data_IF_683327161488
#
_entry.id   IF_683327161488
#
_cell.length_a   1.000
_cell.length_b   1.000
_cell.length_c   1.000
_cell.angle_alpha   90.00
_cell.angle_beta   90.00
_cell.angle_gamma   90.00
#
_symmetry.space_group_name_H-M   'P 1'
#
loop_
_entity.id
_entity.type
_entity.pdbx_description
1 polymer ?
#
# COMPACT_ATOMS: atom_id res chain seq x y z
N UNK A 1 -1.11 13.87 -24.35
CA UNK A 1 -2.74 13.53 -23.95
C UNK A 1 -3.10 14.34 -22.80
N UNK A 2 -4.56 15.03 -23.07
CA UNK A 2 -5.08 15.59 -22.34
C UNK A 2 -5.70 14.54 -21.31
N UNK A 3 -5.48 14.35 -20.06
CA UNK A 3 -5.81 13.31 -19.20
C UNK A 3 -6.88 13.77 -18.13
N UNK A 4 -8.03 13.55 -17.45
CA UNK A 4 -8.98 13.75 -16.51
C UNK A 4 -8.42 12.53 -15.61
N UNK A 5 -8.41 12.69 -14.28
CA UNK A 5 -8.63 11.68 -13.40
C UNK A 5 -10.04 12.34 -12.48
N UNK A 6 -10.53 10.82 -12.84
CA UNK A 6 -11.70 11.92 -11.33
C UNK A 6 -11.36 10.33 -10.55
N UNK A 7 -11.08 11.30 -8.92
CA UNK A 7 -10.87 10.02 -8.06
C UNK A 7 -10.94 11.09 -6.91
N UNK A 8 -11.01 10.81 -5.51
CA UNK A 8 -10.33 11.56 -4.60
C UNK A 8 -8.87 12.20 -4.62
N UNK A 9 -8.41 13.40 -4.10
CA UNK A 9 -7.77 14.09 -3.57
C UNK A 9 -7.90 15.18 -2.52
N UNK A 10 -6.59 15.81 -2.37
CA UNK A 10 -6.42 16.55 -1.43
C UNK A 10 -8.08 17.72 -1.03
N UNK A 11 -9.07 17.80 0.03
CA UNK A 11 -8.32 17.47 1.24
C UNK A 11 -8.36 16.26 1.96
N UNK A 12 -9.30 15.06 0.93
CA UNK A 12 -9.56 13.97 1.15
C UNK A 12 -7.82 13.45 2.01
N UNK A 13 -7.44 12.69 2.84
CA UNK A 13 -7.05 11.86 3.83
C UNK A 13 -6.40 10.45 3.13
N UNK A 14 -5.24 9.85 2.91
CA UNK A 14 -5.24 8.27 3.33
C UNK A 14 -4.40 7.73 1.51
N UNK A 15 -4.40 6.41 1.61
CA UNK A 15 -3.68 5.84 0.58
C UNK A 15 -4.22 6.02 -0.71
N UNK A 16 -5.15 6.14 -1.10
CA UNK A 16 -5.87 6.50 -2.26
C UNK A 16 -5.60 7.94 -2.69
N UNK A 17 -6.18 9.04 -2.12
CA UNK A 17 -5.77 10.38 -2.09
C UNK A 17 -4.32 10.36 -2.57
N UNK A 18 -3.40 10.20 -1.37
CA UNK A 18 -1.58 9.81 -1.78
C UNK A 18 -1.20 9.23 -3.03
N UNK A 19 -1.82 7.96 -3.64
CA UNK A 19 -2.09 7.59 -4.78
C UNK A 19 -2.14 8.11 -6.20
N UNK A 20 -2.73 9.31 -5.96
CA UNK A 20 -3.30 9.73 -7.32
C UNK A 20 -2.73 11.09 -7.15
N UNK A 21 -2.49 11.62 -6.01
CA UNK A 21 -1.17 12.75 -6.16
C UNK A 21 0.50 12.81 -6.96
N UNK A 22 0.75 11.52 -6.63
CA UNK A 22 1.70 11.17 -6.99
C UNK A 22 1.41 10.69 -8.81
N UNK A 23 0.67 9.83 -8.45
CA UNK A 23 -0.18 9.78 -10.52
C UNK A 23 -0.13 10.90 -11.06
N UNK A 24 -0.85 11.58 -10.76
CA UNK A 24 -0.95 13.07 -11.25
C UNK A 24 0.55 13.60 -11.61
N UNK A 25 0.90 14.16 -10.25
CA UNK A 25 2.30 14.53 -10.79
C UNK A 25 3.51 13.85 -11.70
N UNK A 26 3.31 12.43 -11.65
CA UNK A 26 4.21 11.69 -13.00
C UNK A 26 3.47 12.25 -13.75
N UNK A 27 2.22 12.06 -14.12
CA UNK A 27 1.54 12.41 -15.30
C UNK A 27 1.39 13.95 -15.90
N UNK A 28 1.82 14.70 -15.08
CA UNK A 28 1.48 16.32 -15.69
C UNK A 28 3.17 16.23 -16.29
N UNK A 29 3.74 15.66 -15.95
CA UNK A 29 5.47 15.50 -16.57
C UNK A 29 5.37 15.60 -18.18
N UNK A 30 4.61 14.90 -18.59
CA UNK A 30 4.15 14.55 -19.71
C UNK A 30 3.22 14.94 -20.81
N UNK A 31 2.29 15.08 -19.72
CA UNK A 31 1.05 15.48 -20.36
C UNK A 31 -0.10 16.36 -19.11
N UNK A 32 -1.18 16.74 -20.39
CA UNK A 32 -1.79 18.38 -19.69
C UNK A 32 -2.66 17.56 -18.78
N UNK A 33 -2.96 17.53 -17.20
CA UNK A 33 -3.85 16.70 -16.48
C UNK A 33 -4.83 17.48 -16.03
N UNK A 34 -5.77 16.61 -15.50
CA UNK A 34 -6.56 17.79 -14.71
C UNK A 34 -7.24 17.09 -13.50
N UNK A 35 -7.29 17.18 -12.41
CA UNK A 35 -7.87 16.36 -11.29
C UNK A 35 -9.50 16.81 -11.02
N UNK A 36 -10.22 15.99 -10.94
CA UNK A 36 -12.12 16.15 -10.62
C UNK A 36 -11.84 15.35 -9.45
N UNK A 37 -12.56 15.82 -8.44
CA UNK A 37 -12.39 15.67 -6.86
C UNK A 37 -13.89 15.37 -6.69
N UNK A 38 -14.26 14.50 -5.80
CA UNK A 38 -15.53 14.24 -4.81
C UNK A 38 -15.50 15.80 -4.00
N UNK A 39 -16.74 16.08 -4.33
CA UNK A 39 -17.48 17.23 -3.18
C UNK A 39 -17.87 16.29 -1.73
N UNK A 40 -18.37 15.33 -1.99
CA UNK A 40 -18.71 14.31 -0.48
C UNK A 40 -18.43 12.78 -1.02
N UNK A 41 -17.52 12.39 -0.66
CA UNK A 41 -17.05 10.88 -0.86
C UNK A 41 -18.21 10.18 -0.50
N UNK A 42 -18.32 9.73 0.17
CA UNK A 42 -19.46 9.58 1.36
C UNK A 42 -20.09 9.80 2.76
N UNK A 43 -21.66 9.82 2.78
CA UNK A 43 -21.63 9.58 4.16
C UNK A 43 -21.01 9.74 5.82
N UNK A 44 -20.86 10.67 6.17
CA UNK A 44 -20.12 10.12 7.58
C UNK A 44 -20.35 9.45 8.48
N UNK A 45 -21.95 8.68 8.49
CA UNK A 45 -22.13 7.65 9.12
C UNK A 45 -21.49 6.30 8.32
N UNK A 46 -21.38 6.55 7.32
CA UNK A 46 -20.22 5.11 6.65
C UNK A 46 -19.27 5.34 6.61
N UNK A 47 -18.44 6.38 7.28
CA UNK A 47 -17.16 5.93 7.21
C UNK A 47 -16.46 5.23 8.82
N UNK A 48 -15.72 4.44 8.24
CA UNK A 48 -15.44 3.70 9.38
C UNK A 48 -14.23 4.72 10.70
N UNK A 49 -13.72 5.71 10.11
CA UNK A 49 -13.01 6.47 10.56
C UNK A 49 -13.45 7.77 11.54
N UNK A 50 -12.44 8.80 12.08
CA UNK A 50 -12.74 9.87 12.51
C UNK A 50 -13.14 11.04 11.69
N UNK A 51 -12.25 11.03 10.63
CA UNK A 51 -12.39 11.84 9.41
C UNK A 51 -12.08 11.65 8.10
N UNK A 52 -12.41 12.42 7.26
CA UNK A 52 -12.22 11.60 5.80
C UNK A 52 -11.03 12.90 5.16
N UNK A 53 -10.68 13.92 5.71
CA UNK A 53 -10.18 15.31 5.35
C UNK A 53 -8.79 15.38 6.47
N UNK A 54 -8.03 15.49 6.14
CA UNK A 54 -6.67 15.93 5.69
C UNK A 54 -6.79 16.78 7.49
N UNK A 55 -6.17 16.38 8.85
CA UNK A 55 -5.44 17.13 9.66
C UNK A 55 -4.19 17.64 9.86
N UNK A 56 -3.95 18.25 10.62
CA UNK A 56 -2.08 19.22 10.55
C UNK A 56 -0.99 17.80 10.67
N UNK A 57 -1.58 16.87 11.23
CA UNK A 57 -0.44 15.96 11.24
C UNK A 57 -0.85 14.86 9.97
N UNK A 58 -1.28 15.40 9.00
CA UNK A 58 -1.08 14.55 7.78
C UNK A 58 -0.30 14.65 6.39
N UNK A 59 0.64 14.03 6.29
CA UNK A 59 1.88 14.76 4.89
C UNK A 59 1.07 14.50 3.65
N UNK A 60 0.04 15.38 3.52
CA UNK A 60 -0.72 15.35 1.94
C UNK A 60 -0.32 16.40 1.12
N UNK A 61 0.23 15.36 0.07
CA UNK A 61 -0.25 16.33 -1.35
C UNK A 61 -1.10 17.06 -1.86
N UNK A 62 -0.81 18.98 -1.83
CA UNK A 62 -1.70 19.59 -2.32
C UNK A 62 -1.80 19.09 -4.02
N UNK A 63 -3.01 18.86 -4.30
CA UNK A 63 -3.10 18.89 -5.99
C UNK A 63 -4.40 19.94 -6.21
N UNK A 64 -3.80 20.82 -6.62
CA UNK A 64 -5.58 22.09 -7.73
C UNK A 64 -6.11 20.75 -8.28
N UNK A 65 -7.86 20.46 -7.72
CA UNK A 65 -8.70 19.83 -7.91
C UNK A 65 -10.29 20.44 -8.18
N UNK A 66 -10.95 20.74 -9.09
CA UNK A 66 -12.38 20.77 -9.29
C UNK A 66 -13.15 20.03 -8.32
N UNK A 67 -13.68 19.99 -6.77
CA UNK A 67 -14.49 19.39 -6.35
C UNK A 67 -16.53 19.40 -6.79
N UNK A 68 -16.89 18.20 -7.73
CA UNK A 68 -17.66 18.13 -8.22
C UNK A 68 -18.69 17.03 -7.58
N UNK A 69 -18.25 15.54 -7.45
CA UNK A 69 -19.01 15.12 -7.46
C UNK A 69 -19.53 14.88 -5.81
N UNK A 70 -20.41 14.74 -5.61
CA UNK A 70 -21.31 14.41 -4.46
C UNK A 70 -22.63 12.59 -5.04
N UNK A 71 -21.46 11.65 -4.03
CA UNK A 71 -21.85 10.46 -4.29
C UNK A 71 -23.15 9.93 -3.63
N UNK A 72 -23.43 11.04 -2.35
CA UNK A 72 -25.16 10.42 -2.10
C UNK A 72 -25.97 11.56 -3.10
N UNK A 73 -25.90 12.36 -3.77
CA UNK A 73 -26.30 13.05 -4.64
C UNK A 73 -26.09 12.99 -6.25
N UNK A 74 -27.80 12.26 -6.69
CA UNK A 74 -27.73 12.28 -8.36
C UNK A 74 -27.74 13.40 -9.22
N UNK A 75 -27.48 14.47 -8.59
CA UNK A 75 -27.98 15.51 -9.74
C UNK A 75 -26.42 15.95 -9.91
N UNK A 76 -25.37 15.70 -9.19
CA UNK A 76 -24.22 16.18 -9.38
C UNK A 76 -23.68 15.43 -10.24
N UNK A 77 -24.23 14.02 -10.51
CA UNK A 77 -23.60 13.38 -11.91
C UNK A 77 -23.66 14.12 -13.04
N UNK A 78 -24.80 14.58 -13.28
CA UNK A 78 -24.65 14.97 -14.43
C UNK A 78 -23.81 16.30 -14.15
N UNK A 79 -23.84 17.01 -13.65
CA UNK A 79 -23.30 18.24 -13.95
C UNK A 79 -21.54 18.03 -13.89
N UNK A 80 -21.08 16.72 -13.34
CA UNK A 80 -19.70 16.49 -12.78
C UNK A 80 -19.05 16.02 -14.91
N UNK A 81 -20.05 15.22 -14.64
CA UNK A 81 -20.06 14.54 -16.97
C UNK A 81 -19.81 15.46 -17.49
N UNK A 82 -20.58 16.66 -17.60
CA UNK A 82 -20.65 17.89 -18.10
C UNK A 82 -19.45 18.86 -18.01
N UNK A 83 -18.95 18.79 -16.84
CA UNK A 83 -17.60 19.37 -16.16
C UNK A 83 -16.47 18.92 -17.27
N UNK A 84 -16.35 17.47 -16.57
CA UNK A 84 -15.34 16.78 -17.56
C UNK A 84 -15.28 16.42 -18.85
N UNK A 85 -16.64 16.40 -19.91
CA UNK A 85 -17.05 16.72 -21.04
C UNK A 85 -16.55 17.62 -21.28
N UNK A 86 -16.96 18.97 -21.12
CA UNK A 86 -16.35 20.30 -21.72
C UNK A 86 -15.24 20.69 -21.78
N UNK A 87 -14.30 19.83 -20.76
CA UNK A 87 -13.05 20.21 -20.73
C UNK A 87 -12.10 19.68 -21.75
N UNK A 88 -13.09 18.59 -22.32
CA UNK A 88 -12.39 17.36 -23.50
C UNK A 88 -11.81 16.65 -23.46
N UNK A 89 -11.25 16.30 -22.46
CA UNK A 89 -9.88 14.74 -22.55
C UNK A 89 -9.94 13.97 -23.60
N UNK A 90 -9.08 13.54 -23.93
CA UNK A 90 -8.61 11.99 -24.67
C UNK A 90 -8.94 10.99 -24.07
N UNK A 91 -8.95 10.83 -22.43
CA UNK A 91 -8.61 10.28 -21.78
C UNK A 91 -9.30 10.26 -20.41
N UNK A 92 -10.22 9.79 -20.04
CA UNK A 92 -10.60 9.85 -18.27
C UNK A 92 -10.17 8.47 -18.06
N UNK A 93 -9.15 8.84 -16.69
CA UNK A 93 -8.94 7.49 -15.39
C UNK A 93 -9.85 7.70 -14.56
N UNK A 94 -10.40 6.63 -14.06
CA UNK A 94 -10.93 6.62 -12.42
C UNK A 94 -10.53 5.81 -11.73
N UNK A 95 -10.47 5.98 -10.70
CA UNK A 95 -9.91 4.51 -9.17
C UNK A 95 -11.39 4.34 -8.62
N UNK A 96 -11.01 2.93 -8.39
CA UNK A 96 -12.40 2.18 -7.65
C UNK A 96 -11.83 1.38 -6.90
N UNK A 97 -12.66 1.44 -5.90
CA UNK A 97 -11.96 1.17 -4.31
C UNK A 97 -13.28 -0.12 -4.08
N UNK A 98 -14.60 0.30 -4.03
CA UNK A 98 -15.68 -0.28 -3.48
C UNK A 98 -16.68 0.30 -4.64
N UNK A 99 -17.97 -1.06 -4.12
CA UNK A 99 -19.04 -1.00 -5.10
C UNK A 99 -19.90 0.51 -4.77
N UNK A 100 -19.74 0.77 -3.67
CA UNK A 100 -20.78 2.04 -2.93
C UNK A 100 -20.67 3.01 -4.17
N UNK A 101 -19.51 2.92 -4.73
CA UNK A 101 -19.48 4.36 -6.49
C UNK A 101 -19.59 3.61 -7.86
N UNK A 102 -20.47 2.37 -7.62
CA UNK A 102 -20.91 1.86 -8.71
C UNK A 102 -22.07 2.96 -9.50
N UNK A 103 -23.01 3.37 -9.04
CA UNK A 103 -23.79 4.29 -9.60
C UNK A 103 -23.20 5.41 -9.85
N UNK A 104 -22.17 6.36 -8.74
CA UNK A 104 -22.20 7.37 -9.82
C UNK A 104 -21.00 7.41 -10.45
N UNK A 105 -20.33 6.96 -10.04
CA UNK A 105 -18.77 6.40 -11.15
C UNK A 105 -19.04 6.13 -12.59
N UNK A 106 -20.13 4.91 -12.57
CA UNK A 106 -20.72 4.15 -13.99
C UNK A 106 -21.54 4.60 -14.81
N UNK A 107 -22.51 6.12 -13.96
CA UNK A 107 -23.46 7.03 -14.27
C UNK A 107 -22.38 8.11 -15.55
N UNK A 108 -21.05 8.16 -14.72
CA UNK A 108 -20.26 9.39 -15.65
C UNK A 108 -18.93 8.86 -16.47
N UNK A 109 -18.88 7.57 -16.29
CA UNK A 109 -17.70 6.49 -17.07
C UNK A 109 -18.65 6.21 -18.18
N UNK A 110 -19.74 5.74 -17.95
CA UNK A 110 -20.28 5.16 -19.40
C UNK A 110 -21.20 5.96 -20.42
N UNK A 111 -21.39 7.69 -19.89
CA UNK A 111 -20.99 8.48 -20.97
C UNK A 111 -19.94 9.01 -21.47
N UNK A 112 -18.76 8.74 -20.51
CA UNK A 112 -17.83 9.87 -20.94
C UNK A 112 -16.99 8.90 -22.08
N UNK A 113 -17.37 7.13 -22.24
CA UNK A 113 -17.07 6.73 -23.19
C UNK A 113 -17.59 6.79 -24.39
N UNK A 114 -18.58 7.89 -24.93
CA UNK A 114 -18.65 8.21 -25.93
C UNK A 114 -18.19 9.50 -26.40
N UNK A 115 -16.73 9.69 -25.87
CA UNK A 115 -16.05 10.87 -26.02
C UNK A 115 -14.61 10.90 -25.89
N UNK A 116 -14.49 9.98 -25.20
CA UNK A 116 -12.92 9.75 -25.35
C UNK A 116 -12.81 8.50 -24.36
N UNK A 117 -11.64 7.76 -24.64
CA UNK A 117 -11.34 6.76 -23.94
C UNK A 117 -11.66 6.58 -22.45
N UNK A 118 -11.90 5.57 -21.51
CA UNK A 118 -12.00 5.52 -20.00
C UNK A 118 -11.53 4.42 -19.22
N UNK A 119 -10.70 4.75 -18.93
CA UNK A 119 -9.42 3.33 -18.03
C UNK A 119 -10.11 3.82 -16.31
N UNK A 120 -10.28 2.78 -15.96
CA UNK A 120 -10.33 2.20 -14.66
C UNK A 120 -9.41 1.89 -14.16
N UNK A 121 -9.08 2.26 -12.56
CA UNK A 121 -7.18 1.65 -11.96
C UNK A 121 -8.56 1.04 -10.80
N UNK A 122 -8.69 -0.15 -10.79
CA UNK A 122 -8.91 -1.22 -9.77
C UNK A 122 -7.88 -0.93 -8.33
N UNK A 123 -8.83 -1.29 -7.22
CA UNK A 123 -7.89 -1.68 -6.05
C UNK A 123 -8.80 -2.98 -5.68
N UNK A 124 -9.67 -3.19 -5.89
CA UNK A 124 -10.62 -4.12 -5.16
C UNK A 124 -11.90 -4.25 -6.35
N UNK A 125 -12.43 -4.95 -6.69
CA UNK A 125 -13.38 -5.30 -7.84
C UNK A 125 -14.56 -6.34 -7.00
N UNK A 126 -14.09 -7.10 -6.06
CA UNK A 126 -15.23 -8.06 -4.91
C UNK A 126 -14.35 -7.58 -3.68
N UNK A 127 -15.31 -7.06 -2.76
CA UNK A 127 -15.31 -6.58 -1.39
C UNK A 127 -15.17 -8.11 -0.55
N UNK A 128 -14.07 -7.94 0.58
CA UNK A 128 -13.84 -8.70 1.52
C UNK A 128 -15.15 -9.75 2.00
N UNK A 129 -16.28 -8.77 1.89
CA UNK A 129 -16.95 -9.16 2.54
C UNK A 129 -17.85 -8.63 1.89
N UNK A 130 -18.58 -9.47 0.80
CA UNK A 130 -19.31 -9.03 -0.18
C UNK A 130 -21.02 -9.10 0.36
N UNK A 131 -21.73 -8.65 -0.04
CA UNK A 131 -23.26 -8.24 0.04
C UNK A 131 -23.52 -8.46 -1.40
N UNK A 132 -25.14 -8.84 -1.57
CA UNK A 132 -26.24 -9.03 -2.65
C UNK A 132 -26.17 -7.95 -3.72
N UNK A 133 -25.75 -6.64 -3.73
CA UNK A 133 -25.77 -5.77 -4.21
C UNK A 133 -24.21 -5.29 -4.62
N UNK A 134 -23.25 -5.60 -4.18
CA UNK A 134 -21.87 -5.04 -4.62
C UNK A 134 -21.98 -5.66 -6.04
N UNK A 135 -21.76 -7.00 -6.65
CA UNK A 135 -21.89 -7.80 -7.91
C UNK A 135 -22.38 -6.57 -8.76
N UNK A 136 -23.84 -6.50 -9.19
CA UNK A 136 -24.36 -5.79 -9.91
C UNK A 136 -23.61 -4.25 -9.93
N UNK A 137 -24.13 -3.56 -9.00
CA UNK A 137 -23.16 -2.17 -8.63
C UNK A 137 -21.42 -1.97 -9.35
N UNK A 138 -20.95 -3.31 -8.94
CA UNK A 138 -19.35 -3.10 -10.17
C UNK A 138 -19.47 -3.34 -11.61
N UNK A 139 -20.61 -4.41 -11.61
CA UNK A 139 -20.74 -4.61 -13.09
C UNK A 139 -21.15 -3.37 -13.86
N UNK A 140 -22.14 -2.21 -13.20
CA UNK A 140 -22.75 -1.25 -13.92
C UNK A 140 -21.68 -0.15 -14.09
N UNK A 141 -20.63 -0.02 -13.00
CA UNK A 141 -19.58 0.29 -13.64
C UNK A 141 -18.37 0.16 -14.16
N UNK A 142 -18.22 -1.08 -14.12
CA UNK A 142 -17.30 -1.76 -15.40
C UNK A 142 -17.53 -1.71 -16.89
N UNK A 143 -18.78 -1.72 -16.66
CA UNK A 143 -19.84 -1.54 -18.05
C UNK A 143 -19.29 -0.17 -19.10
N UNK A 144 -18.96 0.63 -17.91
CA UNK A 144 -18.44 1.86 -18.60
C UNK A 144 -16.93 2.24 -19.12
N UNK A 145 -16.32 1.25 -18.50
CA UNK A 145 -14.96 1.08 -19.05
C UNK A 145 -14.74 0.28 -20.32
N UNK A 146 -13.19 1.19 -20.76
CA UNK A 146 -12.41 0.41 -21.99
C UNK A 146 -11.48 -0.08 -21.98
N UNK A 147 -10.85 -0.19 -20.63
CA UNK A 147 -9.98 -0.89 -20.08
C UNK A 147 -9.44 -0.94 -18.33
N UNK A 148 -8.77 -1.73 -18.05
CA UNK A 148 -8.76 -1.75 -16.85
C UNK A 148 -7.38 -1.62 -16.37
N UNK A 149 -7.17 -1.19 -15.39
CA UNK A 149 -5.50 -1.52 -14.40
C UNK A 149 -5.91 -2.45 -13.37
N UNK A 150 -5.36 -2.85 -13.11
CA UNK A 150 -5.25 -3.96 -11.82
C UNK A 150 -3.86 -3.61 -11.14
N UNK A 151 -3.73 -3.91 -9.63
CA UNK A 151 -2.77 -3.38 -8.70
C UNK A 151 -1.91 -4.76 -8.41
N UNK A 152 -2.42 -6.08 -8.70
CA UNK A 152 -2.45 -7.57 -8.56
C UNK A 152 -2.97 -8.44 -9.33
N UNK A 153 -2.85 -9.41 -9.39
CA UNK A 153 -3.37 -10.64 -10.32
C UNK A 153 -4.32 -11.18 -9.32
N UNK A 154 -4.70 -10.96 -7.87
CA UNK A 154 -5.78 -11.48 -7.59
C UNK A 154 -6.92 -10.43 -7.68
N UNK A 155 -7.03 -9.58 -8.16
CA UNK A 155 -7.63 -7.98 -8.64
C UNK A 155 -8.08 -8.32 -10.26
N UNK A 156 -7.07 -8.65 -11.08
CA UNK A 156 -7.66 -9.25 -12.07
C UNK A 156 -8.08 -10.62 -12.30
N UNK A 157 -8.28 -11.69 -11.72
CA UNK A 157 -9.17 -12.89 -11.42
C UNK A 157 -10.42 -12.40 -11.31
N UNK A 158 -10.37 -11.73 -10.38
CA UNK A 158 -11.59 -11.31 -10.06
C UNK A 158 -12.85 -10.07 -10.91
N UNK A 159 -11.45 -9.59 -11.71
CA UNK A 159 -12.27 -8.62 -12.79
C UNK A 159 -12.82 -9.53 -13.82
N UNK A 160 -12.22 -10.54 -14.23
CA UNK A 160 -12.39 -11.88 -15.49
C UNK A 160 -13.71 -12.28 -14.70
N UNK A 161 -13.72 -13.25 -13.35
CA UNK A 161 -14.83 -13.65 -13.15
C UNK A 161 -16.19 -12.34 -13.32
N UNK A 162 -16.25 -11.22 -13.13
CA UNK A 162 -17.44 -10.13 -13.29
C UNK A 162 -17.54 -9.84 -15.04
N UNK A 163 -15.98 -9.69 -15.73
CA UNK A 163 -16.51 -9.38 -16.81
C UNK A 163 -15.36 -9.98 -17.77
N UNK A 164 -15.68 -11.02 -18.18
CA UNK A 164 -14.64 -11.64 -18.89
C UNK A 164 -13.89 -11.20 -20.21
N UNK A 165 -14.86 -10.16 -20.78
CA UNK A 165 -13.89 -10.01 -22.07
C UNK A 165 -13.56 -8.39 -21.35
N UNK A 166 -12.82 -8.51 -20.85
CA UNK A 166 -12.48 -6.87 -20.30
C UNK A 166 -10.76 -7.10 -20.94
N UNK A 167 -10.24 -5.86 -21.60
CA UNK A 167 -9.25 -5.52 -21.75
C UNK A 167 -8.58 -4.84 -20.56
N UNK A 168 -7.45 -5.60 -19.84
CA UNK A 168 -6.92 -5.18 -18.94
C UNK A 168 -4.93 -5.33 -18.91
N UNK A 169 -4.56 -4.63 -18.03
CA UNK A 169 -3.12 -5.05 -17.42
C UNK A 169 -2.83 -4.74 -16.11
N UNK A 170 -1.73 -5.70 -15.74
CA UNK A 170 -1.64 -5.66 -14.26
C UNK A 170 -0.30 -4.55 -13.96
N UNK A 171 -0.32 -3.51 -13.57
CA UNK A 171 0.66 -2.62 -13.32
C UNK A 171 0.27 -2.87 -11.67
N UNK A 172 1.49 -3.31 -11.04
CA UNK A 172 2.01 -3.54 -9.83
C UNK A 172 1.62 -1.94 -8.78
N UNK A 173 1.79 -1.86 -7.65
CA UNK A 173 1.28 -0.17 -6.95
C UNK A 173 2.75 0.08 -6.83
N UNK A 174 2.98 1.26 -7.55
CA UNK A 174 4.29 2.02 -7.01
C UNK A 174 4.61 2.27 -5.47
N UNK A 175 6.22 2.32 -5.21
CA UNK A 175 6.34 2.53 -4.03
C UNK A 175 6.25 3.75 -2.77
N UNK A 176 5.94 4.29 -2.22
CA UNK A 176 5.84 5.88 -1.75
C UNK A 176 7.55 6.14 -1.15
N UNK A 177 7.35 6.98 -1.68
CA UNK A 177 8.89 8.06 -1.59
C UNK A 177 8.65 8.97 -0.49
N UNK A 178 8.07 9.26 0.12
CA UNK A 178 7.53 10.31 0.96
C UNK A 178 8.20 10.43 2.54
N UNK A 179 8.97 9.24 2.69
CA UNK A 179 9.50 9.14 4.11
C UNK A 179 10.89 9.51 4.21
N UNK A 180 11.14 10.77 3.14
CA UNK A 180 12.37 11.38 3.56
C UNK A 180 13.48 10.24 3.22
N UNK A 181 14.70 10.76 2.91
CA UNK A 181 16.06 9.97 3.23
C UNK A 181 16.46 9.22 4.26
N UNK A 182 17.36 7.85 4.05
CA UNK A 182 18.03 7.72 4.76
C UNK A 182 19.02 7.55 5.84
N UNK A 183 18.90 7.70 7.12
CA UNK A 183 19.56 8.37 8.20
C UNK A 183 20.61 7.80 8.21
N UNK A 184 21.99 8.01 8.36
CA UNK A 184 23.04 7.22 9.37
C UNK A 184 22.14 6.38 10.39
N UNK A 185 22.75 5.17 10.77
CA UNK A 185 22.61 4.14 11.32
C UNK A 185 22.78 4.07 12.76
N UNK A 186 24.16 5.14 13.24
CA UNK A 186 24.23 5.14 14.58
C UNK A 186 23.23 6.71 14.75
N UNK A 187 23.12 7.54 13.69
CA UNK A 187 22.09 8.17 14.66
C UNK A 187 20.41 8.16 15.11
N UNK A 188 19.81 7.42 13.72
CA UNK A 188 18.88 6.53 13.99
C UNK A 188 18.57 5.66 15.84
N UNK A 189 19.78 4.62 15.10
CA UNK A 189 19.48 4.14 16.83
C UNK A 189 20.05 4.93 18.18
N UNK A 190 20.62 6.35 17.94
CA UNK A 190 20.84 6.85 18.73
C UNK A 190 19.37 7.82 19.09
N UNK A 191 18.73 8.02 18.62
CA UNK A 191 17.39 8.46 18.38
C UNK A 191 16.21 7.74 18.91
N UNK A 192 16.37 7.07 18.93
CA UNK A 192 15.92 5.24 19.05
C UNK A 192 15.66 5.42 20.83
N UNK A 193 17.18 5.82 21.39
CA UNK A 193 18.04 4.94 22.92
C UNK A 193 18.15 3.69 22.44
N UNK A 194 18.20 2.80 21.77
CA UNK A 194 18.61 1.53 20.83
C UNK A 194 19.99 0.98 21.28
N UNK A 195 20.54 -0.13 21.58
CA UNK A 195 22.11 -0.32 22.07
C UNK A 195 22.66 -0.45 20.24
N UNK A 196 24.29 0.39 19.89
CA UNK A 196 24.66 0.72 19.45
C UNK A 196 25.12 -1.08 18.12
N UNK A 197 25.48 -1.15 17.02
CA UNK A 197 26.30 -2.69 16.66
C UNK A 197 25.86 -4.04 17.30
N UNK A 198 24.36 -3.54 17.70
CA UNK A 198 23.47 -4.78 17.68
C UNK A 198 23.15 -5.11 16.29
N UNK A 199 22.47 -6.54 16.06
CA UNK A 199 21.68 -7.38 14.87
C UNK A 199 19.84 -6.85 15.06
N UNK A 200 19.65 -5.87 14.58
CA UNK A 200 18.61 -4.83 14.41
C UNK A 200 17.49 -5.94 13.85
N UNK A 201 16.77 -6.27 14.42
CA UNK A 201 15.25 -7.13 13.78
C UNK A 201 13.97 -6.10 14.21
N UNK A 202 13.40 -5.61 13.15
CA UNK A 202 12.09 -4.59 12.82
C UNK A 202 10.96 -5.66 12.73
N UNK A 203 9.83 -4.97 13.74
CA UNK A 203 8.42 -5.80 13.43
C UNK A 203 7.80 -4.03 13.39
N UNK A 204 7.23 -3.86 12.29
CA UNK A 204 6.43 -2.11 12.48
C UNK A 204 5.18 -2.65 11.76
N UNK A 205 4.23 -1.75 11.81
CA UNK A 205 3.14 -1.16 11.85
C UNK A 205 1.75 -1.87 12.52
N UNK A 206 0.64 -1.42 12.78
CA UNK A 206 -0.49 -2.13 13.24
C UNK A 206 -0.15 -2.99 14.02
N UNK A 207 -0.27 -3.15 15.38
CA UNK A 207 -0.36 -4.53 16.06
C UNK A 207 -1.54 -5.36 16.13
N UNK A 208 -2.10 -6.05 14.96
CA UNK A 208 -3.14 -7.33 14.72
C UNK A 208 -2.42 -8.60 14.92
N UNK A 209 -3.64 -9.50 15.42
CA UNK A 209 -3.20 -10.73 15.79
C UNK A 209 -3.15 -11.41 14.38
N UNK A 210 -3.30 -11.46 13.04
CA UNK A 210 -2.48 -12.09 11.87
C UNK A 210 -1.94 -11.45 11.25
N UNK A 211 -0.82 -10.31 11.82
CA UNK A 211 0.35 -10.10 11.99
C UNK A 211 1.85 -11.09 12.60
N UNK A 212 1.02 -11.77 13.60
CA UNK A 212 2.07 -12.78 13.83
C UNK A 212 3.33 -12.25 14.90
N UNK A 213 3.14 -10.81 15.67
CA UNK A 213 4.09 -10.73 16.76
C UNK A 213 4.56 -11.68 17.93
N UNK A 214 3.55 -12.66 18.12
CA UNK A 214 3.67 -13.88 18.97
C UNK A 214 4.59 -14.35 18.77
N UNK A 215 4.54 -14.99 17.20
CA UNK A 215 5.21 -15.99 16.07
C UNK A 215 6.78 -15.10 16.44
N UNK A 216 7.10 -13.76 16.07
CA UNK A 216 8.18 -13.19 16.09
C UNK A 216 9.01 -13.18 17.46
N UNK A 217 8.26 -12.83 18.64
CA UNK A 217 8.76 -12.92 20.27
C UNK A 217 9.14 -14.08 20.60
N UNK A 218 8.40 -15.56 20.32
CA UNK A 218 8.81 -16.79 20.65
C UNK A 218 10.09 -17.13 19.42
N UNK A 219 10.27 -16.86 18.75
CA UNK A 219 11.74 -16.47 17.74
C UNK A 219 12.58 -15.72 18.37
N UNK A 220 12.42 -15.01 18.62
CA UNK A 220 13.16 -14.09 19.20
C UNK A 220 13.63 -14.99 20.61
N UNK A 221 13.21 -15.31 21.13
CA UNK A 221 13.78 -16.30 22.80
C UNK A 221 14.36 -16.93 22.38
N UNK A 222 14.22 -17.82 21.20
CA UNK A 222 15.36 -18.81 20.51
C UNK A 222 16.75 -18.49 19.83
N UNK A 223 16.56 -17.06 19.88
CA UNK A 223 18.16 -16.59 19.17
C UNK A 223 19.06 -16.59 20.14
N UNK A 224 20.67 -17.18 19.73
CA UNK A 224 21.24 -17.19 20.84
C UNK A 224 22.28 -15.95 21.17
N UNK A 225 22.93 -15.98 22.00
CA UNK A 225 23.45 -14.85 22.74
C UNK A 225 22.84 -13.50 23.22
N UNK A 226 23.76 -12.40 22.74
CA UNK A 226 23.11 -11.23 22.92
C UNK A 226 23.76 -9.71 21.83
N UNK A 227 23.86 -10.56 21.34
CA UNK A 227 23.75 -9.73 19.60
C UNK A 227 22.70 -9.64 19.16
N UNK A 228 21.63 -10.05 19.20
CA UNK A 228 20.30 -9.40 18.68
C UNK A 228 19.57 -8.59 19.13
N UNK A 229 18.65 -7.46 19.01
CA UNK A 229 17.74 -6.66 19.13
C UNK A 229 16.80 -6.48 18.67
N UNK A 230 15.61 -6.44 18.79
CA UNK A 230 14.08 -6.69 18.26
C UNK A 230 13.22 -5.23 18.81
N UNK A 231 13.12 -4.66 17.76
CA UNK A 231 12.32 -3.44 17.43
C UNK A 231 11.29 -3.23 16.99
N UNK A 232 10.21 -3.11 18.06
CA UNK A 232 9.00 -3.43 18.06
C UNK A 232 8.06 -2.13 17.84
N UNK A 233 7.98 -1.01 16.74
CA UNK A 233 7.20 -0.31 16.60
C UNK A 233 5.32 -0.65 15.94
N UNK A 234 4.67 0.44 16.39
CA UNK A 234 3.68 0.35 16.23
C UNK A 234 1.89 0.53 17.11
N UNK A 235 1.18 0.79 16.46
CA UNK A 235 0.22 0.75 17.45
C UNK A 235 -0.87 -0.63 17.40
N UNK A 236 -0.75 -1.02 18.98
CA UNK A 236 -1.90 -2.19 19.04
C UNK A 236 -3.62 -1.93 19.27
N UNK A 237 -3.84 -3.03 18.31
CA UNK A 237 -5.52 -3.18 18.35
C UNK A 237 -5.66 -4.26 19.00
N UNK A 238 -6.13 -3.29 20.12
CA UNK A 238 -6.71 -4.22 21.29
C UNK A 238 -5.53 -4.56 22.38
N UNK A 239 -5.69 -5.01 23.41
CA UNK A 239 -4.86 -5.19 24.39
C UNK A 239 -3.63 -5.75 24.05
N UNK A 240 -2.55 -5.32 24.82
CA UNK A 240 -1.18 -5.69 24.61
C UNK A 240 -0.56 -7.21 26.06
N UNK A 241 -1.49 -7.16 26.08
CA UNK A 241 -1.10 -7.97 27.50
C UNK A 241 -0.74 -9.94 26.89
N UNK A 242 -1.16 -10.32 26.02
CA UNK A 242 -0.69 -11.24 25.66
C UNK A 242 0.60 -11.08 25.16
N UNK A 243 1.01 -10.37 24.26
CA UNK A 243 2.37 -10.37 23.84
C UNK A 243 3.35 -9.62 25.05
N UNK A 244 3.23 -8.99 26.29
CA UNK A 244 3.92 -7.90 27.00
C UNK A 244 4.06 -9.65 28.06
N UNK A 245 2.97 -11.39 27.89
CA UNK A 245 3.22 -12.09 28.96
C UNK A 245 4.68 -12.97 28.26
N UNK A 246 4.31 -13.02 26.96
CA UNK A 246 5.60 -13.59 26.50
C UNK A 246 6.73 -13.03 26.40
N UNK A 247 6.94 -11.44 26.25
CA UNK A 247 8.53 -10.39 26.62
C UNK A 247 8.93 -10.90 28.02
N UNK A 248 8.00 -11.06 28.97
CA UNK A 248 8.29 -11.43 30.19
C UNK A 248 9.41 -12.70 30.28
N UNK A 249 8.81 -13.71 29.65
CA UNK A 249 9.37 -14.98 29.48
C UNK A 249 11.21 -15.16 29.01
N UNK A 250 11.06 -13.63 28.08
CA UNK A 250 12.81 -13.83 27.12
C UNK A 250 13.27 -13.26 28.04
N UNK A 251 14.59 -14.11 28.05
CA UNK A 251 16.07 -13.92 28.50
C UNK A 251 16.53 -12.74 27.90
N UNK A 252 17.25 -11.68 28.81
CA UNK A 252 17.51 -10.39 28.72
C UNK A 252 16.64 -9.36 27.35
N UNK A 253 15.23 -9.34 28.25
CA UNK A 253 14.14 -8.91 27.59
C UNK A 253 14.48 -6.92 27.35
N UNK A 254 15.28 -6.97 27.98
CA UNK A 254 16.32 -5.23 27.59
C UNK A 254 16.61 -4.78 26.28
N UNK A 255 16.50 -6.30 25.34
CA UNK A 255 17.09 -5.80 24.06
C UNK A 255 15.59 -5.54 23.21
N UNK A 256 14.71 -5.62 23.71
CA UNK A 256 13.55 -5.44 23.30
C UNK A 256 13.03 -3.84 22.89
N UNK A 257 13.20 -3.15 22.22
CA UNK A 257 12.50 -1.90 21.84
C UNK A 257 11.13 -1.77 21.87
N UNK A 258 10.45 -0.86 22.60
CA UNK A 258 9.08 -0.93 21.86
C UNK A 258 8.59 1.01 22.07
N UNK A 259 7.60 0.69 20.33
CA UNK A 259 7.25 2.14 20.62
C UNK A 259 5.50 1.69 20.25
N UNK A 260 4.70 1.68 21.20
CA UNK A 260 3.65 1.18 21.04
C UNK A 260 2.58 2.44 20.65
N UNK A 261 2.39 3.02 20.06
CA UNK A 261 1.54 4.13 19.04
C UNK A 261 1.60 4.32 17.71
N UNK A 262 0.85 5.56 17.44
CA UNK A 262 0.80 5.32 15.67
C UNK A 262 2.23 6.55 15.92
N UNK A 263 2.73 5.25 14.72
CA UNK A 263 4.21 5.74 13.84
C UNK A 263 3.65 6.58 12.56
N UNK A 264 4.21 8.14 13.02
CA UNK A 264 4.40 9.40 12.47
C UNK A 264 5.34 8.76 11.14
N UNK A 265 4.88 9.57 9.96
CA UNK A 265 5.66 9.50 8.77
C UNK A 265 6.81 10.23 9.02
N UNK A 266 7.13 10.66 9.47
CA UNK A 266 7.95 11.57 9.66
C UNK A 266 9.04 10.85 10.51
N UNK A 267 8.44 9.77 11.34
CA UNK A 267 9.14 8.76 12.90
C UNK A 267 9.93 7.85 11.85
N UNK A 268 9.01 7.41 10.92
CA UNK A 268 9.49 5.88 10.23
C UNK A 268 10.80 6.22 9.46
N UNK A 269 11.22 6.61 9.21
CA UNK A 269 12.92 7.05 9.05
C UNK A 269 13.62 6.59 9.81
N UNK A 270 13.21 6.93 10.89
CA UNK A 270 14.61 6.31 12.12
C UNK A 270 14.45 4.81 12.89
N UNK A 271 13.52 4.16 12.66
CA UNK A 271 13.41 2.57 12.95
C UNK A 271 13.77 1.90 11.44
N UNK A 272 12.97 2.07 10.09
CA UNK A 272 14.05 1.60 8.84
C UNK A 272 15.34 1.91 8.95
N UNK A 273 15.89 2.90 9.45
CA UNK A 273 17.29 3.42 9.34
C UNK A 273 18.34 2.65 10.34
N UNK A 274 17.67 2.36 11.39
CA UNK A 274 18.14 1.64 12.42
C UNK A 274 18.26 0.14 12.24
N UNK A 275 17.11 -0.74 11.17
CA UNK A 275 16.99 -1.80 11.11
C UNK A 275 17.73 -2.60 10.04
N UNK A 276 18.20 -3.58 10.42
CA UNK A 276 19.10 -4.44 9.39
C UNK A 276 18.38 -5.44 8.79
N UNK A 277 17.16 -6.13 8.77
CA UNK A 277 15.79 -6.83 8.52
C UNK A 277 14.74 -6.27 8.90
N UNK A 278 13.16 -6.28 8.46
CA UNK A 278 12.16 -6.47 8.79
C UNK A 278 11.10 -7.83 8.99
N UNK A 279 10.71 -8.01 9.64
CA UNK A 279 10.06 -9.82 9.83
C UNK A 279 8.57 -9.08 9.62
N UNK A 280 8.18 -10.04 8.99
CA UNK A 280 6.57 -9.90 8.71
C UNK A 280 6.07 -11.48 8.65
N UNK A 281 6.17 -11.87 10.05
CA UNK A 281 5.63 -13.06 9.88
C UNK A 281 4.24 -13.61 10.34
N UNK A 282 3.23 -12.97 9.18
CA UNK A 282 2.07 -13.10 9.35
C UNK A 282 1.20 -14.54 8.95
N UNK A 283 -0.14 -14.88 9.78
CA UNK A 283 -0.55 -15.94 9.18
C UNK A 283 -1.72 -15.76 7.93
N UNK A 284 -2.21 -14.38 7.62
CA UNK A 284 -2.25 -13.97 6.54
C UNK A 284 -2.41 -12.84 6.04
N UNK A 285 -2.29 -12.49 4.32
CA UNK A 285 -1.72 -11.35 3.87
C UNK A 285 -2.69 -11.33 2.36
N UNK A 286 -3.24 -10.31 2.06
CA UNK A 286 -3.35 -10.26 0.91
C UNK A 286 -2.10 -9.45 -0.48
N UNK A 287 -1.57 -8.32 0.57
CA UNK A 287 -0.54 -7.24 0.41
C UNK A 287 -0.03 -7.02 1.88
N UNK A 288 1.58 -6.02 2.17
CA UNK A 288 1.78 -5.14 3.01
C UNK A 288 2.28 -3.76 2.39
N UNK A 289 1.84 -3.07 3.04
CA UNK A 289 2.30 -1.95 3.05
C UNK A 289 3.34 -1.78 3.69
N UNK A 290 4.29 -2.56 4.48
CA UNK A 290 5.02 -2.08 4.89
C UNK A 290 6.02 -2.80 4.33
N UNK A 291 6.29 -3.27 2.94
CA UNK A 291 6.97 -4.03 1.83
C UNK A 291 7.45 -3.18 1.24
N UNK A 292 6.35 -1.69 0.98
CA UNK A 292 6.83 -0.92 0.29
C UNK A 292 7.98 0.35 0.97
N UNK A 293 7.26 0.28 2.34
CA UNK A 293 8.49 1.46 2.87
C UNK A 293 9.64 0.58 3.55
N UNK A 294 9.59 -1.26 3.61
CA UNK A 294 11.16 -1.72 3.31
C UNK A 294 11.74 -1.34 2.31
N UNK A 295 10.91 -1.56 0.88
CA UNK A 295 11.67 -1.31 -0.17
C UNK A 295 12.53 0.19 -0.50
N UNK A 296 11.58 1.10 -0.04
CA UNK A 296 11.90 2.73 0.16
C UNK A 296 13.31 2.77 0.90
N UNK A 297 13.59 1.91 1.96
CA UNK A 297 15.23 2.25 3.04
C UNK A 297 15.71 0.68 2.56
N UNK A 298 15.75 0.56 1.39
CA UNK A 298 16.77 -0.85 1.06
C UNK A 298 16.93 -1.60 2.67
N UNK A 299 15.66 -2.34 3.19
CA UNK A 299 15.79 -3.27 4.24
C UNK A 299 14.98 -4.23 3.30
N UNK A 300 15.88 -5.66 3.79
CA UNK A 300 15.32 -6.95 3.28
C UNK A 300 14.47 -7.27 4.20
N UNK A 301 13.57 -8.05 4.00
CA UNK A 301 12.77 -8.64 4.64
C UNK A 301 12.26 -10.61 4.63
N UNK A 302 12.03 -10.75 5.93
CA UNK A 302 11.75 -12.47 6.50
C UNK A 302 10.47 -11.95 6.25
N UNK A 303 9.34 -13.15 5.26
CA UNK A 303 8.24 -13.41 5.68
C UNK A 303 7.50 -14.34 5.41
N UNK A 304 6.50 -14.83 5.84
CA UNK A 304 5.99 -15.98 6.26
C UNK A 304 5.38 -16.50 4.71
N UNK A 305 5.24 -17.61 4.08
CA UNK A 305 4.72 -18.01 2.48
C UNK A 305 3.04 -17.76 2.65
N UNK A 306 2.66 -16.44 3.10
CA UNK A 306 0.92 -16.29 2.41
C UNK A 306 0.39 -15.13 1.62
N UNK A 307 -0.54 -15.36 0.88
CA UNK A 307 -0.69 -14.06 0.48
C UNK A 307 0.20 -13.93 -0.93
N UNK A 308 0.30 -12.93 -1.36
CA UNK A 308 0.99 -11.88 -2.52
C UNK A 308 2.69 -11.74 -1.57
N UNK A 309 2.60 -11.86 -0.55
CA UNK A 309 3.87 -11.93 0.19
C UNK A 309 5.61 -13.11 -0.53
N UNK A 310 4.70 -14.31 -1.08
CA UNK A 310 5.67 -14.87 -1.59
C UNK A 310 6.23 -13.90 -2.97
N UNK A 311 5.40 -13.91 -3.73
CA UNK A 311 5.26 -12.99 -5.02
C UNK A 311 6.39 -12.12 -5.35
N UNK A 312 6.41 -11.01 -4.02
CA UNK A 312 6.72 -9.84 -3.90
C UNK A 312 8.39 -10.11 -3.48
N UNK A 313 8.45 -10.52 -2.67
CA UNK A 313 9.98 -10.81 -1.93
C UNK A 313 10.08 -12.38 -1.70
N UNK A 314 9.76 -13.18 -2.08
CA UNK A 314 10.44 -14.59 -1.70
C UNK A 314 11.18 -14.39 -3.70
N UNK A 315 9.71 -14.76 -4.26
CA UNK A 315 10.26 -14.83 -5.58
C UNK A 315 11.37 -14.40 -6.44
N UNK A 316 11.26 -12.77 -5.47
CA UNK A 316 12.05 -11.38 -6.20
C UNK A 316 13.39 -11.64 -5.30
N UNK A 317 13.46 -12.54 -4.68
CA UNK A 317 14.70 -12.35 -3.75
C UNK A 317 15.17 -11.68 -3.10
N UNK A 318 13.95 -10.47 -2.74
CA UNK A 318 14.37 -9.06 -1.75
C UNK A 318 14.28 -9.24 -0.45
N UNK A 319 13.76 -10.79 -0.04
CA UNK A 319 13.76 -11.16 0.77
C UNK A 319 14.12 -12.60 1.13
N UNK A 320 13.80 -13.47 2.45
CA UNK A 320 13.66 -15.00 3.06
C UNK A 320 12.58 -14.88 2.91
N UNK A 321 12.31 -16.20 2.20
CA UNK A 321 10.89 -16.65 2.57
C UNK A 321 10.91 -17.83 3.78
N UNK A 322 10.11 -18.01 4.88
CA UNK A 322 9.74 -18.65 5.97
C UNK A 322 8.66 -19.97 5.39
N UNK A 323 8.68 -20.92 4.34
CA UNK A 323 7.65 -21.62 4.47
C UNK A 323 6.78 -22.10 5.43
N UNK A 324 6.90 -22.03 6.72
CA UNK A 324 6.23 -22.34 7.72
C UNK A 324 5.75 -20.72 8.79
N UNK A 325 4.70 -21.27 9.30
CA UNK A 325 4.74 -19.86 10.12
C UNK A 325 4.74 -20.21 11.32
N UNK A 326 5.94 -20.78 12.00
CA UNK A 326 6.29 -21.40 13.33
C UNK A 326 7.74 -20.09 13.61
N UNK A 327 7.79 -20.05 15.09
CA UNK A 327 9.10 -19.98 15.62
C UNK A 327 10.09 -20.10 15.21
N UNK A 328 10.36 -21.50 15.17
CA UNK A 328 11.44 -22.39 14.71
C UNK A 328 12.17 -21.51 13.47
N UNK A 329 11.14 -21.57 12.49
CA UNK A 329 11.41 -21.32 11.07
C UNK A 329 11.80 -19.73 10.81
N UNK A 330 11.14 -18.90 11.23
CA UNK A 330 11.45 -17.53 11.58
C UNK A 330 12.98 -17.55 12.38
N UNK A 331 12.95 -18.25 13.34
CA UNK A 331 14.36 -17.58 14.06
C UNK A 331 15.27 -18.75 13.11
N UNK A 332 15.38 -19.59 11.96
CA UNK A 332 15.94 -20.12 11.36
C UNK A 332 16.52 -19.14 10.11
N UNK A 333 15.39 -18.74 9.72
CA UNK A 333 16.11 -17.72 8.53
C UNK A 333 16.61 -16.39 8.96
N UNK A 334 16.10 -15.91 10.18
CA UNK A 334 16.97 -14.97 10.85
C UNK A 334 18.39 -15.34 11.32
N UNK A 335 18.53 -16.51 11.59
CA UNK A 335 20.22 -16.98 11.59
C UNK A 335 21.16 -16.98 10.69
N UNK A 336 20.23 -17.63 9.41
CA UNK A 336 20.89 -17.59 8.25
C UNK A 336 20.90 -16.41 7.50
N UNK A 337 20.26 -15.38 7.48
CA UNK A 337 20.62 -13.95 7.04
C UNK A 337 21.80 -13.19 8.02
N UNK A 338 21.74 -13.45 8.82
CA UNK A 338 22.74 -12.78 9.66
C UNK A 338 24.42 -13.70 9.30
N UNK A 339 24.30 -14.85 8.73
CA UNK A 339 25.46 -15.62 9.28
C UNK A 339 26.30 -15.30 7.32
N UNK A 340 25.14 -15.03 6.82
CA UNK A 340 26.51 -15.09 5.37
C UNK A 340 25.74 -13.53 4.94
N UNK A 341 27.11 -12.42 5.13
CA UNK A 341 26.44 -11.30 4.68
C UNK A 341 26.51 -10.61 2.80
N UNK A 342 26.72 -12.28 2.03
CA UNK A 342 26.43 -12.17 0.62
C UNK A 342 24.65 -12.10 0.53
N UNK A 343 23.84 -12.98 1.61
CA UNK A 343 22.49 -12.80 1.27
C UNK A 343 21.68 -11.58 1.30
N UNK A 344 21.96 -10.61 2.58
CA UNK A 344 22.06 -8.95 2.52
C UNK A 344 22.08 -8.76 1.59
N UNK A 345 23.76 -8.38 0.76
CA UNK A 345 24.23 -7.47 -0.31
C UNK A 345 23.13 -8.25 -1.83
N UNK A 346 22.71 -9.40 -1.46
CA UNK A 346 21.61 -10.02 -2.68
C UNK A 346 20.63 -9.58 -2.52
N UNK A 347 19.98 -9.29 -1.19
CA UNK A 347 18.73 -8.86 -1.10
C UNK A 347 18.64 -7.12 -1.55
N UNK A 348 19.55 -6.65 -0.77
CA UNK A 348 19.45 -4.88 -1.11
C UNK A 348 19.59 -4.76 -3.06
N UNK A 349 20.44 -5.71 -3.29
CA UNK A 349 20.48 -5.50 -4.88
C UNK A 349 19.01 -5.63 -5.75
N UNK A 350 18.68 -6.44 -5.38
CA UNK A 350 17.29 -7.40 -5.68
C UNK A 350 15.92 -5.85 -5.54
N UNK A 351 16.22 -5.66 -4.00
CA UNK A 351 15.53 -4.64 -4.03
C UNK A 351 15.82 -3.31 -4.50
N UNK A 352 16.80 -2.57 -5.24
CA UNK A 352 17.13 -1.48 -6.23
C UNK A 352 16.43 -1.55 -7.59
N UNK A 353 16.78 -2.91 -8.00
CA UNK A 353 16.28 -3.43 -8.92
C UNK A 353 14.58 -3.23 -8.81
N UNK A 354 13.87 -3.56 -8.15
CA UNK A 354 12.49 -3.48 -7.84
C UNK A 354 12.08 -2.39 -7.79
N UNK A 355 12.79 -1.58 -6.47
CA UNK A 355 12.40 0.02 -6.93
C UNK A 355 12.51 0.79 -7.93
N UNK A 356 13.29 0.44 -9.27
CA UNK A 356 13.30 1.00 -10.68
C UNK A 356 11.84 0.56 -11.14
N UNK A 357 11.47 -0.40 -11.03
CA UNK A 357 10.66 -1.66 -11.42
C UNK A 357 9.06 -1.23 -11.00
N UNK A 358 9.51 -0.41 -9.72
CA UNK A 358 7.72 -0.12 -9.08
C UNK A 358 7.68 1.46 -8.50
N UNK A 359 8.56 2.09 -9.61
CA UNK A 359 8.59 3.50 -9.83
C UNK A 359 7.40 4.73 -10.03
N UNK A 360 7.00 5.51 -10.19
CA UNK A 360 5.39 6.07 -10.71
C UNK A 360 6.15 6.52 -11.66
N UNK A 361 7.29 6.33 -12.62
CA UNK A 361 7.94 6.59 -13.93
C UNK A 361 6.93 5.48 -14.45
N UNK A 362 7.44 4.14 -14.31
CA UNK A 362 7.36 2.94 -14.70
C UNK A 362 5.67 2.60 -14.57
N UNK A 363 5.00 3.40 -13.17
CA UNK A 363 3.85 2.56 -13.46
C UNK A 363 2.95 4.12 -14.93
N UNK A 364 2.85 5.22 -14.39
CA UNK A 364 2.80 6.34 -15.73
C UNK A 364 3.33 5.33 -16.80
N UNK A 365 4.06 5.14 -17.28
CA UNK A 365 4.61 4.81 -18.75
C UNK A 365 3.71 3.50 -18.96
N UNK A 366 3.77 2.48 -18.49
CA UNK A 366 3.06 1.56 -18.87
C UNK A 366 1.55 1.52 -18.45
N UNK A 367 0.82 2.62 -18.00
CA UNK A 367 -0.78 3.08 -17.92
C UNK A 367 -0.54 3.60 -19.40
N UNK A 368 0.16 4.97 -19.47
CA UNK A 368 0.39 5.53 -21.11
C UNK A 368 0.36 4.65 -22.04
N UNK A 369 1.06 3.44 -22.10
CA UNK A 369 1.47 2.76 -23.16
C UNK A 369 -0.12 1.63 -23.46
N UNK A 370 -0.39 1.14 -22.19
CA UNK A 370 -2.07 0.43 -22.23
C UNK A 370 -3.36 0.98 -22.79
N UNK A 371 -2.83 2.64 -22.31
CA UNK A 371 -4.42 3.37 -23.03
C UNK A 371 -3.73 3.97 -24.37
N UNK A 372 -2.93 3.42 -25.06
CA UNK A 372 -2.77 3.77 -26.47
C UNK A 372 -3.01 2.42 -27.50
N UNK A 373 -2.55 1.56 -26.75
CA UNK A 373 -3.34 -0.14 -27.32
C UNK A 373 -4.51 -0.22 -27.49
N UNK A 374 -5.48 0.61 -26.83
CA UNK A 374 -7.03 0.34 -26.64
C UNK A 374 -7.20 1.02 -27.62
#
# INVERSE_FOLDING_TARGET
MKIAILSCFYPYRGGISQFNACLFGELSKEHVVRAFNFKRQYPEFLFPGKTQMVTEDDEAVPVESTSLLDTANIFTYGSTYKAIRDWNPDVLIVRYWMSYFGPSLGYITRRMRRHCKVISILDNVIPHEPRFFDTPLTKYFLSGSDGSVTLCEAVSKDLLRLKPESRYTVIQHPLYSHFGAKLDRMEAERRLGIRHGKKNILFFGLIREYKGLDILLEAFKLLPGDDYQLIIAGEPYGSFDKYQKIIDTIPGNDRICMSLKYIKDSEVTEYFSAADIAVLPYRSATQSGISSVAYHFEIPMIVTDVGGLKETIGDRGTGLLSKEGTPEAICEEILRFFSDPKIKESCISNIRLEKDRLSWKTFADKLTEFIRQL
#
